data_IF_894154650099
#
_entry.id   IF_894154650099
#
_cell.length_a   1.000
_cell.length_b   1.000
_cell.length_c   1.000
_cell.angle_alpha   90.00
_cell.angle_beta   90.00
_cell.angle_gamma   90.00
#
_symmetry.space_group_name_H-M   'P 1'
#
loop_
_entity.id
_entity.type
_entity.pdbx_description
1 polymer ?
#
# COMPACT_ATOMS: atom_id res chain seq x y z
N UNK A 1 21.87 6.60 -10.92
CA UNK A 1 21.22 6.67 -10.31
C UNK A 1 20.51 6.46 -10.82
N UNK A 2 20.67 6.66 -10.48
CA UNK A 2 20.08 6.52 -10.87
C UNK A 2 18.72 6.27 -11.08
N UNK A 3 18.81 6.17 -11.22
CA UNK A 3 17.73 6.78 -10.93
C UNK A 3 17.24 5.48 -10.89
N UNK A 4 17.85 5.33 -10.97
CA UNK A 4 17.01 5.11 -9.90
C UNK A 4 15.74 5.09 -9.23
N UNK A 5 16.55 5.81 -9.24
CA UNK A 5 15.35 6.53 -8.44
C UNK A 5 14.00 6.32 -8.14
N UNK A 6 14.10 5.43 -9.48
CA UNK A 6 12.46 5.09 -9.17
C UNK A 6 11.74 5.51 -8.53
N UNK A 7 11.08 4.17 -8.34
CA UNK A 7 10.11 3.79 -7.89
C UNK A 7 10.38 3.71 -6.18
N UNK A 8 10.30 4.48 -5.64
CA UNK A 8 10.82 4.44 -4.53
C UNK A 8 9.38 4.67 -3.53
N UNK A 9 9.05 3.12 -3.81
CA UNK A 9 8.05 2.91 -2.27
C UNK A 9 8.05 1.38 -2.14
N UNK A 10 7.98 1.84 -0.82
CA UNK A 10 8.34 0.57 0.01
C UNK A 10 7.74 0.41 1.34
N UNK A 11 7.34 -0.93 1.78
CA UNK A 11 6.79 -0.74 3.37
C UNK A 11 7.70 -0.89 4.15
N UNK A 12 7.77 0.23 5.32
CA UNK A 12 8.83 0.21 6.07
C UNK A 12 8.48 -0.04 7.59
N UNK A 13 7.39 -0.14 8.06
CA UNK A 13 6.97 -0.73 9.25
C UNK A 13 5.66 -1.43 8.78
N UNK A 14 5.42 -2.34 10.19
CA UNK A 14 4.46 -2.89 10.04
C UNK A 14 3.85 -3.09 11.52
N UNK A 15 2.40 -3.15 12.00
CA UNK A 15 2.09 -2.94 13.19
C UNK A 15 0.51 -3.63 13.09
N UNK A 16 0.46 -4.07 14.50
CA UNK A 16 -0.86 -4.58 14.45
C UNK A 16 -2.29 -3.43 13.83
N UNK A 17 -1.68 -2.45 13.82
CA UNK A 17 -2.86 -1.71 13.06
C UNK A 17 -2.88 -1.21 11.95
N UNK A 18 -1.91 -1.23 10.98
CA UNK A 18 -1.54 -1.15 9.76
C UNK A 18 -0.11 -1.03 8.91
N UNK A 19 0.34 -0.63 8.36
CA UNK A 19 1.57 -0.83 8.07
C UNK A 19 2.46 0.60 7.28
N UNK A 20 3.17 1.29 7.46
CA UNK A 20 3.77 2.50 6.60
C UNK A 20 4.45 2.46 5.48
N UNK A 21 3.74 3.12 4.46
CA UNK A 21 4.70 3.05 3.62
C UNK A 21 5.52 4.51 3.13
N UNK A 22 6.68 4.28 2.64
CA UNK A 22 7.22 5.26 1.99
C UNK A 22 7.48 5.46 0.68
N UNK A 23 6.44 6.64 0.24
CA UNK A 23 5.98 6.88 -1.21
C UNK A 23 6.79 8.09 -1.51
N UNK A 24 7.57 8.41 -2.56
CA UNK A 24 8.39 9.28 -2.82
C UNK A 24 8.88 10.32 -1.89
N UNK A 25 9.52 9.84 -0.54
CA UNK A 25 9.90 10.36 0.34
C UNK A 25 8.77 10.71 1.17
N UNK A 26 7.23 10.69 1.46
CA UNK A 26 6.46 10.86 2.39
C UNK A 26 6.21 9.53 2.76
N UNK A 27 6.02 9.48 4.07
CA UNK A 27 5.46 7.88 4.48
C UNK A 27 3.83 8.29 4.66
N UNK A 28 2.88 6.97 4.45
CA UNK A 28 1.98 6.77 4.62
C UNK A 28 1.53 5.38 5.30
N UNK A 29 0.55 6.13 6.04
CA UNK A 29 -0.27 5.11 6.79
C UNK A 29 -0.95 4.04 6.28
N UNK A 30 -1.47 3.04 6.06
CA UNK A 30 -2.57 2.21 5.89
C UNK A 30 -3.17 1.49 7.21
N UNK A 31 -3.95 1.98 7.38
CA UNK A 31 -4.61 1.12 8.47
C UNK A 31 -5.75 -0.11 7.94
N UNK A 32 -5.77 -1.32 9.08
CA UNK A 32 -6.04 -2.46 8.63
C UNK A 32 -7.52 -2.23 8.12
N UNK A 33 -8.42 -1.12 8.89
CA UNK A 33 -9.54 -1.16 9.26
C UNK A 33 -10.03 -0.54 8.32
N UNK A 34 -9.03 0.27 7.42
CA UNK A 34 -9.41 0.92 6.03
C UNK A 34 -8.68 -0.35 4.77
N UNK A 35 -8.17 -0.73 4.79
CA UNK A 35 -7.49 -1.78 3.81
C UNK A 35 -7.62 -2.97 4.19
N UNK A 36 -8.76 -3.47 4.62
CA UNK A 36 -8.70 -5.27 5.49
C UNK A 36 -8.08 -6.06 4.61
N UNK A 37 -7.44 -5.81 3.37
CA UNK A 37 -7.45 -6.95 2.42
C UNK A 37 -5.96 -7.36 3.32
N UNK A 38 -5.37 -6.68 3.93
CA UNK A 38 -4.47 -6.80 4.53
C UNK A 38 -3.78 -7.43 5.89
N UNK A 39 -5.29 -7.33 6.42
CA UNK A 39 -5.50 -7.48 7.90
C UNK A 39 -4.77 -8.58 8.32
N UNK A 40 -4.71 -10.13 7.50
CA UNK A 40 -4.36 -11.38 8.17
C UNK A 40 -3.31 -11.83 6.83
N UNK A 41 -2.67 -10.92 6.01
CA UNK A 41 -2.04 -10.90 5.15
C UNK A 41 -0.42 -11.13 5.50
N UNK A 42 0.45 -12.08 5.26
CA UNK A 42 2.07 -12.26 5.88
C UNK A 42 2.78 -10.96 5.40
N UNK A 43 4.05 -11.18 6.35
CA UNK A 43 4.44 -9.81 6.45
C UNK A 43 5.42 -9.80 4.60
N UNK A 44 5.52 -11.23 4.22
CA UNK A 44 5.98 -11.26 2.91
C UNK A 44 5.23 -10.78 2.09
N UNK A 45 4.25 -10.75 2.22
CA UNK A 45 2.76 -10.55 0.89
C UNK A 45 3.20 -8.99 1.32
N UNK A 46 2.66 -8.40 2.67
CA UNK A 46 2.62 -6.88 2.28
C UNK A 46 4.02 -6.09 2.37
N UNK A 47 5.37 -6.48 2.31
CA UNK A 47 6.77 -6.40 1.94
C UNK A 47 6.61 -6.15 0.30
N UNK A 48 6.09 -7.12 -0.47
CA UNK A 48 5.90 -7.89 -1.62
C UNK A 48 5.31 -6.73 -2.73
N UNK A 49 5.32 -5.60 -2.68
CA UNK A 49 5.05 -4.42 -3.16
C UNK A 49 5.44 -4.28 -4.24
N UNK A 50 4.58 -3.85 -5.32
CA UNK A 50 5.04 -3.33 -6.96
C UNK A 50 4.19 -2.07 -6.91
N UNK A 51 5.18 -1.27 -8.01
CA UNK A 51 4.79 0.18 -8.52
C UNK A 51 4.67 0.34 -9.74
N UNK A 52 3.40 -0.83 -10.21
CA UNK A 52 3.44 -0.53 -11.95
C UNK A 52 3.29 0.81 -12.45
N UNK A 53 3.16 1.89 -11.80
CA UNK A 53 3.08 3.14 -12.13
C UNK A 53 3.18 4.26 -11.08
N UNK A 54 2.96 5.73 -11.42
CA UNK A 54 3.64 6.24 -10.46
C UNK A 54 2.30 6.44 -9.36
N UNK A 55 1.05 6.52 -9.67
CA UNK A 55 -0.31 6.36 -9.09
C UNK A 55 -0.88 5.04 -8.61
N UNK A 56 0.12 3.96 -9.11
CA UNK A 56 -0.58 2.30 -8.52
C UNK A 56 0.45 1.93 -8.11
N UNK A 57 -0.16 0.76 -7.21
CA UNK A 57 0.25 -0.03 -6.26
C UNK A 57 -0.50 -1.04 -6.24
N UNK A 58 0.31 -2.57 -6.48
CA UNK A 58 0.10 -4.04 -6.28
C UNK A 58 1.16 -4.71 -5.39
N UNK A 59 0.05 -5.41 -5.27
CA UNK A 59 0.27 -6.36 -4.18
C UNK A 59 0.30 -8.08 -5.16
N UNK A 60 0.68 -7.94 -5.83
CA UNK A 60 0.47 -9.68 -6.26
C UNK A 60 0.19 -10.76 -5.35
N UNK A 61 0.67 -11.67 -4.34
CA UNK A 61 0.24 -12.39 -3.30
C UNK A 61 -0.76 -12.41 -3.12
N UNK A 62 -1.37 -10.84 -2.84
CA UNK A 62 -2.95 -10.84 -2.52
C UNK A 62 -3.82 -10.06 -3.81
N UNK A 63 -3.27 -9.99 -4.73
CA UNK A 63 -4.08 -9.62 -5.82
C UNK A 63 -4.85 -8.25 -5.18
N UNK A 64 -4.16 -7.21 -4.58
CA UNK A 64 -4.33 -5.91 -4.19
C UNK A 64 -3.97 -5.24 -5.21
N UNK A 65 -4.77 -4.02 -5.43
CA UNK A 65 -4.38 -3.56 -6.27
C UNK A 65 -5.08 -1.94 -5.99
N UNK A 66 -4.21 -1.06 -5.34
CA UNK A 66 -4.65 0.58 -5.10
C UNK A 66 -4.00 1.25 -5.62
N UNK A 67 -4.80 2.64 -6.07
CA UNK A 67 -3.96 3.76 -6.45
C UNK A 67 -3.49 4.70 -5.11
N UNK A 68 -2.85 5.66 -5.50
CA UNK A 68 -2.26 6.57 -4.80
C UNK A 68 -3.26 7.19 -4.02
N UNK A 69 -4.18 7.81 -4.37
CA UNK A 69 -5.15 8.49 -3.97
C UNK A 69 -6.68 8.30 -2.42
N UNK A 70 -6.39 6.56 -3.23
CA UNK A 70 -6.95 6.05 -2.57
C UNK A 70 -6.69 5.38 -1.16
N UNK A 71 -4.99 5.32 -1.30
CA UNK A 71 -4.64 5.41 0.29
C UNK A 71 -4.14 6.83 1.19
N UNK A 72 -4.34 8.13 -0.08
CA UNK A 72 -4.26 9.62 0.73
C UNK A 72 -5.49 9.76 1.19
N UNK A 73 -6.65 9.26 0.43
CA UNK A 73 -7.99 10.14 0.90
C UNK A 73 -9.02 8.54 1.63
N UNK A 74 -8.73 7.36 1.80
CA UNK A 74 -9.19 6.56 2.07
C UNK A 74 -11.29 6.73 2.21
N UNK A 75 -11.30 7.94 2.48
CA UNK A 75 -12.58 8.40 3.16
C UNK A 75 -13.44 7.94 1.45
N UNK A 76 -12.95 8.62 0.53
CA UNK A 76 -13.83 8.36 -0.91
C UNK A 76 -13.63 6.85 -1.78
N UNK A 77 -13.13 6.36 -0.85
CA UNK A 77 -13.47 4.77 -1.57
C UNK A 77 -13.74 3.90 -0.37
N UNK A 78 -14.82 3.81 -0.50
CA UNK A 78 -16.10 3.17 0.72
C UNK A 78 -15.63 1.78 0.86
N UNK A 79 -15.53 1.36 1.71
CA UNK A 79 -14.76 -0.13 2.10
C UNK A 79 -15.73 -1.06 1.62
N UNK A 80 -17.18 -0.86 1.95
CA UNK A 80 -18.11 -2.17 1.34
C UNK A 80 -18.03 -2.18 0.25
N UNK A 81 -17.12 -1.64 -0.94
CA UNK A 81 -17.57 -2.59 -2.08
C UNK A 81 -16.36 -3.59 -1.83
N UNK A 82 -15.57 -3.95 -0.70
CA UNK A 82 -14.47 -5.09 -1.08
C UNK A 82 -15.78 -6.02 -0.62
N UNK A 83 -16.66 -5.87 -0.08
CA UNK A 83 -17.44 -7.08 0.47
C UNK A 83 -18.67 -7.91 -1.45
#
# INVERSE_FOLDING_TARGET
MPGAGTSTAEVTNISQHGFWMLIDGRELFLAFDEFPWFKQASVAAIVGLERPSPEHFYWPDLDVDLVLDSIEHPERYPLKSAL
#
